data_IF_975282322961
#
_entry.id   IF_975282322961
#
_cell.length_a   1.000
_cell.length_b   1.000
_cell.length_c   1.000
_cell.angle_alpha   90.00
_cell.angle_beta   90.00
_cell.angle_gamma   90.00
#
_symmetry.space_group_name_H-M   'P 1'
#
loop_
_entity.id
_entity.type
_entity.pdbx_description
1 polymer ?
#
# COMPACT_ATOMS: atom_id res chain seq x y z
N UNK A 1 -39.82 -47.41 77.84
CA UNK A 1 -38.86 -48.02 76.64
C UNK A 1 -38.77 -47.45 75.05
N UNK A 2 -38.30 -46.66 74.57
CA UNK A 2 -38.21 -46.13 73.71
C UNK A 2 -37.36 -45.00 73.17
N UNK A 3 -36.16 -46.06 72.15
CA UNK A 3 -34.79 -45.52 71.80
C UNK A 3 -35.15 -44.25 70.88
N UNK A 4 -34.81 -43.01 70.80
CA UNK A 4 -34.78 -42.36 69.79
C UNK A 4 -33.22 -42.20 68.99
N UNK A 5 -33.19 -42.42 67.60
CA UNK A 5 -31.63 -41.98 67.08
C UNK A 5 -31.93 -41.00 66.27
N UNK A 6 -31.07 -40.48 66.52
CA UNK A 6 -30.75 -38.85 65.92
C UNK A 6 -30.06 -39.27 64.49
N UNK A 7 -31.02 -38.90 63.45
CA UNK A 7 -29.91 -39.13 62.51
C UNK A 7 -29.25 -38.02 61.96
N UNK A 8 -27.76 -37.65 62.02
CA UNK A 8 -26.91 -36.35 61.59
C UNK A 8 -27.21 -36.33 59.91
N UNK A 9 -27.55 -35.20 59.55
CA UNK A 9 -27.15 -34.55 57.59
C UNK A 9 -25.86 -34.19 58.00
N UNK A 10 -24.94 -34.37 56.81
CA UNK A 10 -23.75 -33.70 56.68
C UNK A 10 -23.68 -32.67 55.50
N UNK A 11 -23.94 -31.73 56.27
CA UNK A 11 -23.70 -30.09 55.10
C UNK A 11 -22.42 -30.66 54.14
N UNK A 12 -22.93 -30.58 52.59
CA UNK A 12 -21.62 -30.69 51.36
C UNK A 12 -21.31 -29.15 51.20
N UNK A 13 -20.54 -28.46 52.10
CA UNK A 13 -19.83 -27.43 51.42
C UNK A 13 -19.56 -27.04 49.95
N UNK A 14 -20.66 -26.67 49.17
CA UNK A 14 -19.84 -26.61 47.53
C UNK A 14 -19.19 -25.26 47.77
N UNK A 15 -17.57 -25.44 47.56
CA UNK A 15 -16.53 -24.25 47.27
C UNK A 15 -16.84 -24.07 45.66
N UNK A 16 -17.41 -23.01 45.71
CA UNK A 16 -17.40 -22.49 44.26
C UNK A 16 -15.92 -21.81 44.04
N UNK A 17 -15.27 -22.27 43.05
CA UNK A 17 -14.18 -21.83 42.40
C UNK A 17 -14.52 -20.40 41.48
N UNK A 18 -14.66 -19.15 41.57
CA UNK A 18 -14.44 -18.15 41.31
C UNK A 18 -13.67 -18.16 40.27
N UNK A 19 -13.26 -18.34 39.26
CA UNK A 19 -12.74 -17.53 38.32
C UNK A 19 -12.47 -16.05 38.08
N UNK A 20 -11.80 -15.90 38.96
CA UNK A 20 -11.31 -14.44 39.06
C UNK A 20 -10.40 -14.29 37.56
N UNK A 21 -11.49 -13.67 36.99
CA UNK A 21 -10.85 -12.24 35.59
C UNK A 21 -10.01 -11.95 35.95
N UNK A 22 -8.68 -11.88 35.50
CA UNK A 22 -7.50 -11.16 35.80
C UNK A 22 -7.45 -9.95 34.83
N UNK A 23 -8.20 -8.91 35.03
CA UNK A 23 -7.95 -7.67 34.72
C UNK A 23 -6.58 -8.12 34.42
N UNK A 24 -6.29 -7.36 32.88
CA UNK A 24 -4.50 -6.89 32.43
C UNK A 24 -3.73 -5.85 33.64
N UNK A 25 -3.04 -6.09 34.12
CA UNK A 25 -2.55 -5.50 34.84
C UNK A 25 -1.93 -3.91 34.04
N UNK A 26 -2.40 -2.95 34.29
CA UNK A 26 -2.31 -1.39 33.45
C UNK A 26 -0.41 -1.16 33.75
N UNK A 27 0.25 -1.15 32.78
CA UNK A 27 1.16 -0.85 33.36
C UNK A 27 0.99 0.28 33.23
N UNK A 28 2.45 1.25 34.12
CA UNK A 28 2.27 2.50 34.20
C UNK A 28 3.30 2.83 32.86
N UNK A 29 3.71 2.42 32.49
CA UNK A 29 4.90 3.07 31.37
C UNK A 29 4.47 1.87 30.25
N UNK A 30 4.94 1.89 28.94
CA UNK A 30 5.27 1.46 27.56
C UNK A 30 6.56 0.60 27.74
N UNK A 31 6.22 -0.49 27.35
CA UNK A 31 7.64 -1.11 27.89
C UNK A 31 7.79 -2.09 25.99
N UNK A 32 9.09 -1.61 25.79
CA UNK A 32 9.42 -2.71 24.34
C UNK A 32 9.93 -3.80 24.61
N UNK A 33 9.09 -5.43 24.33
CA UNK A 33 9.32 -6.05 24.17
C UNK A 33 10.33 -6.54 22.91
N UNK A 34 10.03 -6.65 21.76
CA UNK A 34 10.74 -6.91 20.69
C UNK A 34 10.29 -5.90 19.62
N UNK A 35 11.68 -6.11 18.49
CA UNK A 35 10.72 -5.47 17.38
C UNK A 35 9.79 -6.72 16.44
N UNK A 36 8.56 -6.08 15.80
CA UNK A 36 8.30 -6.51 14.64
C UNK A 36 9.23 -6.88 13.42
N UNK A 37 9.21 -8.23 13.20
CA UNK A 37 10.36 -8.17 11.75
C UNK A 37 9.37 -8.10 10.24
N UNK A 38 10.24 -7.08 10.04
CA UNK A 38 9.94 -6.70 8.57
C UNK A 38 11.37 -6.75 7.63
N UNK A 39 11.24 -7.40 6.22
CA UNK A 39 12.28 -8.33 5.51
C UNK A 39 12.52 -6.68 4.77
N UNK A 40 11.74 -6.45 4.03
CA UNK A 40 11.74 -5.06 2.89
C UNK A 40 11.44 -3.75 3.21
N UNK A 41 9.96 -3.45 4.17
CA UNK A 41 9.93 -2.14 4.04
C UNK A 41 10.90 -1.31 5.20
N UNK A 42 11.20 -0.23 4.79
CA UNK A 42 12.30 0.87 5.42
C UNK A 42 11.19 2.21 5.96
N UNK A 43 10.41 2.36 5.42
CA UNK A 43 9.57 3.53 5.53
C UNK A 43 8.19 3.90 7.21
N UNK A 44 8.42 2.33 7.85
CA UNK A 44 7.98 1.92 8.90
C UNK A 44 8.28 1.19 9.88
N UNK A 45 8.51 1.67 11.19
CA UNK A 45 8.53 0.07 12.03
C UNK A 45 7.72 -0.03 12.67
N UNK A 46 7.45 -1.38 13.50
CA UNK A 46 6.56 -1.53 14.50
C UNK A 46 7.76 -2.40 15.66
N UNK A 47 7.47 -1.31 17.21
CA UNK A 47 8.10 -2.13 18.33
C UNK A 47 6.74 -2.40 18.98
N UNK A 48 6.58 -3.92 19.23
CA UNK A 48 5.53 -4.58 19.74
C UNK A 48 5.97 -4.86 21.80
N UNK A 49 5.15 -4.23 21.90
CA UNK A 49 5.23 -4.05 23.69
C UNK A 49 4.38 -4.85 24.42
N UNK A 50 4.77 -5.04 25.48
CA UNK A 50 3.84 -5.46 27.00
C UNK A 50 2.80 -5.05 27.14
N UNK A 51 1.52 -6.00 27.23
CA UNK A 51 0.53 -6.04 27.53
C UNK A 51 -0.65 -6.25 25.91
N UNK A 52 0.06 -6.41 24.68
CA UNK A 52 0.22 -6.62 23.44
C UNK A 52 -0.26 -5.05 22.96
N UNK A 53 0.04 -4.01 23.19
CA UNK A 53 0.31 -2.58 22.04
C UNK A 53 1.58 -2.78 21.04
N UNK A 54 1.05 -2.41 19.91
CA UNK A 54 1.80 -2.32 19.29
C UNK A 54 2.44 -0.36 19.18
N UNK A 55 3.49 -0.29 18.74
CA UNK A 55 4.19 1.13 18.59
C UNK A 55 4.53 1.00 17.36
N UNK A 56 4.08 2.06 16.39
CA UNK A 56 4.31 2.10 15.20
C UNK A 56 4.98 3.28 15.18
N UNK A 57 5.91 3.51 14.13
CA UNK A 57 6.73 4.80 14.14
C UNK A 57 6.87 4.82 12.18
N UNK A 58 6.29 6.15 11.33
CA UNK A 58 6.48 6.67 10.30
C UNK A 58 6.66 7.94 10.34
N UNK A 59 8.34 8.09 9.87
CA UNK A 59 8.82 9.60 9.63
C UNK A 59 8.85 10.29 10.81
N UNK A 60 8.87 9.58 12.09
CA UNK A 60 8.91 10.31 13.01
C UNK A 60 7.88 10.36 13.84
N UNK A 61 6.45 10.35 13.23
CA UNK A 61 5.27 10.27 14.07
C UNK A 61 4.98 8.66 14.47
N UNK A 62 4.61 8.50 15.79
CA UNK A 62 4.59 7.71 16.38
C UNK A 62 2.84 7.54 16.72
N UNK A 63 2.78 6.50 16.46
CA UNK A 63 1.26 5.53 16.70
C UNK A 63 1.00 4.34 17.47
N UNK A 64 0.70 4.22 18.65
CA UNK A 64 0.16 3.12 19.82
C UNK A 64 -1.22 2.86 19.33
N UNK A 65 -0.99 1.46 18.82
CA UNK A 65 -2.04 0.36 18.46
C UNK A 65 -2.06 0.00 19.72
N UNK A 66 -3.68 0.41 20.69
CA UNK A 66 -4.19 -0.74 21.79
C UNK A 66 -5.55 -1.57 21.58
N UNK A 67 -4.81 -2.85 21.71
CA UNK A 67 -6.36 -3.61 21.47
C UNK A 67 -7.42 -3.59 22.03
N UNK A 68 -8.62 -3.89 21.44
CA UNK A 68 -9.77 -4.01 21.98
C UNK A 68 -9.74 -4.59 23.21
N UNK A 69 -10.68 -3.59 24.16
CA UNK A 69 -11.00 -4.11 25.29
C UNK A 69 -9.82 -3.39 26.62
N UNK A 70 -8.54 -3.26 25.97
CA UNK A 70 -7.53 -2.85 26.80
C UNK A 70 -7.44 -1.36 27.00
N UNK A 71 -6.89 -1.00 28.16
CA UNK A 71 -6.55 0.99 28.49
C UNK A 71 -5.59 1.39 27.79
N UNK A 72 -5.39 2.30 27.05
CA UNK A 72 -4.33 3.25 26.88
C UNK A 72 -3.33 2.99 28.13
N UNK A 73 -2.07 2.99 27.95
CA UNK A 73 -0.92 3.72 29.44
C UNK A 73 -1.48 4.78 29.48
N UNK A 74 -1.31 5.12 30.94
CA UNK A 74 -1.45 6.38 31.55
C UNK A 74 -0.51 7.13 31.52
N UNK A 75 0.70 6.64 31.15
CA UNK A 75 2.16 7.78 31.46
C UNK A 75 2.93 7.84 29.25
N UNK A 76 1.95 7.98 28.63
CA UNK A 76 2.34 8.21 27.29
C UNK A 76 3.08 9.73 26.89
N UNK A 77 4.17 9.40 26.16
CA UNK A 77 4.73 10.29 25.49
C UNK A 77 3.68 11.31 24.96
N UNK A 78 3.64 13.02 24.92
CA UNK A 78 2.92 13.43 24.61
C UNK A 78 2.70 13.73 22.75
N UNK A 79 3.76 13.45 21.90
CA UNK A 79 3.81 13.02 20.63
C UNK A 79 3.00 11.32 20.29
N UNK A 80 2.84 10.69 21.18
CA UNK A 80 2.28 9.57 20.93
C UNK A 80 0.70 9.56 20.24
N UNK A 81 0.18 9.10 19.42
CA UNK A 81 -0.99 9.44 18.67
C UNK A 81 -1.93 7.69 19.48
N UNK A 82 -2.70 7.76 20.22
CA UNK A 82 -3.33 6.42 20.12
C UNK A 82 -4.32 6.20 19.39
N UNK A 83 -4.17 4.73 18.74
CA UNK A 83 -4.92 4.31 17.75
C UNK A 83 -5.60 3.31 18.65
N UNK A 84 -7.32 3.06 19.48
CA UNK A 84 -8.02 2.43 20.20
C UNK A 84 -8.51 1.13 18.94
N UNK A 85 -8.44 -0.23 19.20
CA UNK A 85 -9.35 -0.87 18.28
C UNK A 85 -10.73 -1.13 19.28
N UNK A 86 -11.46 -1.33 17.97
CA UNK A 86 -11.25 -1.94 16.77
C UNK A 86 -11.31 -0.45 15.81
N UNK A 87 -10.49 -0.34 14.95
CA UNK A 87 -10.49 0.50 14.48
C UNK A 87 -11.36 0.82 12.99
N UNK A 88 -12.09 1.56 13.51
CA UNK A 88 -13.51 1.75 12.26
C UNK A 88 -13.48 3.22 11.30
N UNK A 89 -14.69 3.24 10.45
CA UNK A 89 -14.74 4.74 10.25
C UNK A 89 -13.97 5.25 9.55
N UNK A 90 -12.74 4.44 8.67
CA UNK A 90 -11.77 5.32 8.45
C UNK A 90 -12.00 6.09 7.00
N UNK A 91 -11.39 7.02 7.42
CA UNK A 91 -11.23 8.45 6.00
C UNK A 91 -10.27 7.56 5.30
N UNK A 92 -10.17 7.05 4.15
CA UNK A 92 -9.27 6.62 3.01
C UNK A 92 -9.02 7.66 1.75
N UNK A 93 -7.86 8.41 1.67
CA UNK A 93 -7.36 9.57 0.66
C UNK A 93 -6.16 8.43 0.32
N UNK A 94 -5.10 7.97 0.88
CA UNK A 94 -3.73 7.06 0.37
C UNK A 94 -4.43 6.00 -0.73
N UNK A 95 -4.58 6.12 -1.82
CA UNK A 95 -5.42 5.21 -2.56
C UNK A 95 -4.52 3.79 -2.77
N UNK A 96 -3.30 3.72 -2.56
CA UNK A 96 -2.89 2.61 -2.97
C UNK A 96 -2.96 1.85 -1.38
N UNK A 97 -3.02 2.55 -0.69
CA UNK A 97 -3.72 1.63 0.89
C UNK A 97 -5.20 0.73 0.95
N UNK A 98 -5.54 1.42 -0.46
CA UNK A 98 -7.19 0.23 -0.46
C UNK A 98 -7.08 -1.25 -0.42
N UNK A 99 -6.05 -1.49 -1.19
CA UNK A 99 -5.92 -2.48 -1.69
C UNK A 99 -4.94 -4.05 -0.85
N UNK A 100 -4.47 -3.53 -0.32
CA UNK A 100 -3.76 -4.14 1.05
C UNK A 100 -4.77 -4.29 2.05
N UNK A 101 -5.50 -3.33 2.08
CA UNK A 101 -6.71 -2.96 3.43
C UNK A 101 -7.97 -4.53 2.37
N UNK A 102 -7.83 -4.14 1.52
CA UNK A 102 -9.09 -5.31 0.65
C UNK A 102 -8.61 -6.41 0.89
N UNK A 103 -7.48 -7.21 0.66
CA UNK A 103 -6.59 -8.43 0.24
C UNK A 103 -6.70 -8.81 1.85
N UNK A 104 -6.66 -8.16 3.30
CA UNK A 104 -6.88 -8.53 4.61
C UNK A 104 -8.56 -9.09 4.81
N UNK A 105 -9.23 -8.56 3.97
CA UNK A 105 -10.57 -8.43 4.20
C UNK A 105 -10.85 -7.24 5.25
N UNK A 106 -10.38 -6.10 5.46
CA UNK A 106 -10.57 -5.14 6.03
C UNK A 106 -10.69 -4.06 5.17
N UNK A 107 -12.03 -3.98 4.25
CA UNK A 107 -12.53 -2.98 3.17
C UNK A 107 -13.67 -2.49 4.28
N UNK A 108 -14.68 -3.61 5.27
CA UNK A 108 -15.31 -3.23 6.36
C UNK A 108 -15.24 -1.89 7.26
N UNK A 109 -13.96 -1.74 7.48
CA UNK A 109 -13.32 -0.70 8.32
C UNK A 109 -13.44 0.65 7.61
N UNK A 110 -13.52 0.79 6.16
CA UNK A 110 -13.27 2.09 5.40
C UNK A 110 -14.70 2.21 5.54
N UNK A 111 -15.22 3.40 5.73
CA UNK A 111 -16.47 4.32 5.67
C UNK A 111 -16.39 5.37 4.58
N UNK A 112 -15.12 6.07 4.59
CA UNK A 112 -15.26 7.16 3.78
C UNK A 112 -13.74 7.41 2.57
N UNK A 113 -13.63 8.10 1.50
CA UNK A 113 -12.98 7.89 0.84
C UNK A 113 -12.63 9.28 -0.01
N UNK A 114 -11.19 9.26 0.03
CA UNK A 114 -10.63 10.87 -0.86
C UNK A 114 -10.63 10.33 -2.07
N UNK A 115 -11.07 9.42 -2.82
CA UNK A 115 -11.13 9.61 -4.09
C UNK A 115 -12.85 9.26 -4.40
N UNK A 116 -13.11 9.54 -5.53
CA UNK A 116 -14.71 9.16 -6.40
C UNK A 116 -14.92 8.31 -6.83
N UNK A 117 -15.87 7.46 -6.71
CA UNK A 117 -16.40 5.56 -7.39
C UNK A 117 -15.93 5.98 -8.77
N UNK A 118 -15.97 6.55 -9.65
CA UNK A 118 -15.42 6.51 -10.98
C UNK A 118 -13.65 6.49 -10.98
N UNK A 119 -13.20 6.95 -10.04
CA UNK A 119 -11.91 7.01 -10.02
C UNK A 119 -11.31 5.92 -9.43
N UNK A 120 -11.76 4.47 -9.11
CA UNK A 120 -11.50 2.99 -8.21
C UNK A 120 -11.48 2.35 -9.35
N UNK A 121 -10.42 1.75 -9.99
CA UNK A 121 -9.87 0.81 -10.48
C UNK A 121 -10.08 -0.47 -9.56
N UNK A 122 -10.04 -0.37 -8.45
CA UNK A 122 -10.79 -1.78 -7.37
C UNK A 122 -12.27 -2.10 -7.55
N UNK A 123 -12.15 -3.51 -7.94
CA UNK A 123 -13.89 -3.57 -8.29
C UNK A 123 -14.60 -3.13 -6.75
N UNK A 124 -13.99 -4.34 -5.68
CA UNK A 124 -14.65 -4.20 -4.39
C UNK A 124 -14.71 -2.38 -3.84
N UNK A 125 -14.05 -2.05 -4.22
CA UNK A 125 -14.21 0.01 -3.19
C UNK A 125 -15.12 0.46 -4.78
N UNK A 126 -14.93 0.37 -5.99
CA UNK A 126 -15.72 0.71 -6.37
C UNK A 126 -17.33 0.36 -6.23
N UNK A 127 -17.66 -0.69 -6.32
CA UNK A 127 -18.76 -1.43 -5.45
C UNK A 127 -19.44 -1.13 -4.35
N UNK A 128 -18.41 -0.57 -3.35
CA UNK A 128 -18.78 -0.23 -2.23
C UNK A 128 -19.05 1.41 -1.93
N UNK A 129 -18.45 1.90 -2.85
CA UNK A 129 -19.42 3.27 -3.05
C UNK A 129 -20.50 3.18 -3.47
N UNK A 130 -20.62 2.96 -4.68
CA UNK A 130 -21.77 2.50 -4.99
C UNK A 130 -23.07 2.33 -4.68
N UNK A 131 -22.63 1.27 -3.65
CA UNK A 131 -23.63 0.81 -2.50
C UNK A 131 -24.20 1.33 -1.45
N UNK A 132 -23.15 2.88 -1.11
CA UNK A 132 -23.20 3.86 -0.58
C UNK A 132 -22.68 2.71 1.12
N UNK A 133 -22.03 1.97 0.87
CA UNK A 133 -21.25 1.73 2.07
C UNK A 133 -20.06 2.61 2.48
N UNK A 134 -19.22 3.43 1.47
CA UNK A 134 -18.16 4.52 1.53
C UNK A 134 -18.55 5.22 0.69
N UNK A 135 -18.70 6.80 1.33
CA UNK A 135 -18.61 7.78 0.76
C UNK A 135 -17.64 8.48 0.49
N UNK A 136 -17.91 9.32 -0.09
CA UNK A 136 -17.04 10.85 -0.61
C UNK A 136 -16.97 11.33 0.04
N UNK A 137 -15.70 11.59 0.41
CA UNK A 137 -15.69 12.52 1.82
C UNK A 137 -14.64 14.25 1.20
N UNK A 138 -14.24 14.61 0.03
CA UNK A 138 -13.22 14.81 -0.68
C UNK A 138 -11.82 14.45 -0.82
N UNK A 139 -11.29 15.06 -0.89
CA UNK A 139 -9.87 14.69 -1.47
C UNK A 139 -8.78 15.42 -0.06
N UNK A 140 -7.38 15.08 -0.51
CA UNK A 140 -6.48 15.44 0.98
C UNK A 140 -6.30 16.85 0.67
N UNK A 141 -6.64 17.54 -0.51
CA UNK A 141 -6.64 19.48 0.20
C UNK A 141 -7.90 19.97 0.27
N UNK A 142 -8.63 19.40 0.12
CA UNK A 142 -10.48 19.77 0.31
C UNK A 142 -11.21 18.88 1.25
N UNK A 143 -11.15 18.27 1.96
CA UNK A 143 -11.83 17.13 2.71
C UNK A 143 -13.09 17.81 3.37
N UNK A 144 -14.37 16.87 2.91
CA UNK A 144 -15.25 17.14 3.67
C UNK A 144 -15.24 17.08 5.10
N UNK A 145 -14.87 18.12 5.86
CA UNK A 145 -15.09 17.64 7.57
C UNK A 145 -16.33 18.18 8.47
N UNK A 146 -17.51 18.26 7.67
CA UNK A 146 -18.66 17.76 8.38
C UNK A 146 -18.87 16.20 8.08
N UNK A 147 -18.60 15.38 6.76
CA UNK A 147 -18.91 14.51 6.65
C UNK A 147 -18.12 13.11 7.62
N UNK A 148 -16.93 13.63 7.55
CA UNK A 148 -15.56 12.84 8.25
C UNK A 148 -16.57 13.00 9.77
N UNK A 149 -16.55 14.04 10.35
CA UNK A 149 -16.94 14.06 11.90
C UNK A 149 -18.43 13.41 11.85
N UNK A 150 -19.09 13.59 10.99
CA UNK A 150 -20.59 12.93 11.15
C UNK A 150 -20.49 11.70 11.31
N UNK A 151 -19.81 10.55 10.65
CA UNK A 151 -19.38 9.38 10.35
C UNK A 151 -18.22 8.95 11.08
N UNK A 152 -18.06 9.56 12.29
CA UNK A 152 -17.24 9.50 13.77
C UNK A 152 -16.26 9.15 13.42
N UNK A 153 -15.29 10.02 12.70
CA UNK A 153 -13.86 8.93 11.63
C UNK A 153 -12.85 8.87 12.78
N UNK A 154 -12.81 7.25 13.27
CA UNK A 154 -11.63 6.96 13.60
C UNK A 154 -9.95 6.91 13.48
N UNK A 155 -9.97 7.24 11.93
CA UNK A 155 -8.37 7.71 11.57
C UNK A 155 -8.46 7.72 9.92
N UNK A 156 -7.73 9.21 10.14
CA UNK A 156 -7.67 9.51 8.63
C UNK A 156 -6.29 8.79 8.05
N UNK A 157 -6.30 8.05 6.86
CA UNK A 157 -5.17 7.57 6.53
C UNK A 157 -5.08 8.27 4.54
N UNK A 158 -4.14 9.76 4.91
CA UNK A 158 -3.49 10.12 4.02
C UNK A 158 -2.32 9.94 3.22
N UNK A 159 -2.20 10.26 2.12
CA UNK A 159 -1.17 10.08 1.27
C UNK A 159 -0.35 11.22 1.80
N UNK A 160 1.16 11.43 0.92
CA UNK A 160 2.63 12.29 0.91
C UNK A 160 1.92 13.90 0.88
N UNK A 161 1.03 13.91 -0.11
CA UNK A 161 0.27 15.22 -1.13
C UNK A 161 0.02 15.99 0.11
N UNK A 162 -0.11 15.66 1.35
CA UNK A 162 -0.79 16.32 2.90
C UNK A 162 0.01 17.10 3.28
N UNK A 163 1.48 16.93 2.40
CA UNK A 163 2.73 17.78 3.20
C UNK A 163 2.52 19.66 2.52
N UNK A 164 1.68 19.31 1.24
CA UNK A 164 1.68 20.64 0.82
C UNK A 164 0.28 21.36 1.24
N UNK A 165 -0.36 20.69 1.87
CA UNK A 165 -1.62 21.52 2.70
C UNK A 165 -1.40 21.28 3.88
N UNK A 166 -0.97 21.18 5.00
CA UNK A 166 -0.10 20.94 6.29
C UNK A 166 -1.88 21.21 7.33
N UNK A 167 -2.03 22.51 6.79
CA UNK A 167 -3.09 23.36 7.68
C UNK A 167 -4.53 21.72 7.46
N UNK A 168 -3.95 20.86 6.60
CA UNK A 168 -5.60 20.11 6.40
C UNK A 168 -5.52 18.98 7.54
N UNK A 169 -4.08 19.00 7.53
CA UNK A 169 -3.54 17.41 8.87
C UNK A 169 -4.01 17.99 10.13
N UNK A 170 -3.36 19.31 10.31
CA UNK A 170 -3.94 20.03 11.83
C UNK A 170 -4.89 20.59 12.16
N UNK A 171 -5.78 20.05 10.73
CA UNK A 171 -7.49 20.69 11.29
C UNK A 171 -8.23 19.47 11.90
N UNK A 172 -7.88 18.16 10.93
CA UNK A 172 -8.48 17.29 11.76
C UNK A 172 -7.65 16.58 12.62
N UNK A 173 -6.82 16.79 13.51
CA UNK A 173 -6.26 16.23 14.28
C UNK A 173 -6.74 17.37 15.64
N UNK A 174 -6.84 19.00 15.16
CA UNK A 174 -7.80 19.58 16.12
C UNK A 174 -9.08 19.17 16.14
N UNK A 175 -9.81 18.90 15.23
CA UNK A 175 -10.96 18.17 15.63
C UNK A 175 -11.47 16.19 15.95
N UNK A 176 -9.87 15.87 17.18
CA UNK A 176 -9.80 14.90 17.51
C UNK A 176 -9.72 13.73 16.34
N UNK A 177 -9.19 13.29 15.24
CA UNK A 177 -9.47 12.97 13.80
C UNK A 177 -7.86 12.36 14.39
N UNK A 178 -7.72 11.47 14.22
CA UNK A 178 -5.94 11.01 14.29
C UNK A 178 -5.74 10.91 12.93
N UNK A 179 -4.60 11.33 12.26
CA UNK A 179 -4.02 11.48 10.93
C UNK A 179 -2.36 10.51 10.73
N UNK A 180 -2.73 9.36 9.93
CA UNK A 180 -1.55 8.62 9.87
C UNK A 180 -1.26 9.11 8.58
N UNK A 181 0.11 9.37 7.82
CA UNK A 181 0.27 9.60 6.69
C UNK A 181 1.21 8.41 5.52
N UNK A 182 0.69 7.58 5.04
CA UNK A 182 1.16 6.43 4.48
C UNK A 182 2.06 6.84 3.26
N UNK A 183 3.62 6.36 3.54
CA UNK A 183 4.81 6.40 3.00
C UNK A 183 5.08 5.34 2.04
N UNK A 184 4.30 4.32 1.71
CA UNK A 184 4.83 2.77 0.90
C UNK A 184 5.08 3.96 -0.75
N UNK A 185 4.83 5.18 -1.18
CA UNK A 185 5.24 5.55 -2.19
C UNK A 185 6.95 6.06 -2.19
N UNK A 186 7.08 6.07 -0.71
CA UNK A 186 8.88 6.23 -0.83
C UNK A 186 9.28 5.03 -0.11
N UNK A 187 9.21 3.66 -1.31
CA UNK A 187 9.95 2.60 -0.48
C UNK A 187 10.13 2.32 -2.54
N UNK A 188 11.84 2.36 -2.07
CA UNK A 188 12.23 1.91 -3.27
C UNK A 188 12.42 0.07 -3.72
N UNK A 189 11.56 -0.67 -3.22
CA UNK A 189 11.48 -1.95 -3.57
C UNK A 189 10.18 -2.23 -3.38
N UNK A 190 9.49 -2.78 -4.36
CA UNK A 190 8.54 -3.56 -4.61
C UNK A 190 7.80 -3.94 -3.89
N UNK A 191 8.63 -5.41 -3.09
CA UNK A 191 8.60 -6.09 -1.96
C UNK A 191 8.00 -5.59 -0.46
N UNK A 192 8.92 -4.06 -0.34
CA UNK A 192 9.14 -3.47 0.81
C UNK A 192 7.33 -2.37 0.61
N UNK A 193 6.93 -1.49 -0.83
CA UNK A 193 5.38 -1.60 -0.95
C UNK A 193 4.17 -2.74 -0.50
N UNK A 194 4.81 -3.71 -0.84
CA UNK A 194 3.74 -4.78 -0.37
C UNK A 194 3.42 -5.42 1.14
N UNK A 195 4.89 -5.20 1.88
CA UNK A 195 4.88 -5.07 3.02
C UNK A 195 4.11 -4.16 3.93
N UNK A 196 3.72 -3.17 3.42
CA UNK A 196 2.56 -2.46 4.44
C UNK A 196 1.87 -3.24 4.58
N UNK A 197 1.02 -3.83 3.59
CA UNK A 197 0.03 -4.55 4.56
C UNK A 197 0.07 -5.05 5.88
N UNK A 198 0.78 -5.61 6.24
CA UNK A 198 1.27 -5.92 7.53
C UNK A 198 1.01 -4.67 8.72
N UNK A 199 1.12 -3.50 7.93
CA UNK A 199 0.82 -2.62 9.06
C UNK A 199 -0.47 -2.67 9.33
N UNK A 200 -1.49 -2.22 7.98
CA UNK A 200 -2.41 -2.23 8.08
C UNK A 200 -2.87 -3.92 8.70
N UNK A 201 -2.72 -4.94 8.23
CA UNK A 201 -2.74 -6.10 9.52
C UNK A 201 -2.98 -5.25 11.59
N UNK A 202 -1.81 -4.89 11.82
CA UNK A 202 -1.74 -4.44 12.52
C UNK A 202 -2.68 -4.03 13.30
N UNK A 203 -3.02 -2.41 12.28
CA UNK A 203 -4.05 -1.39 12.85
C UNK A 203 -5.55 -2.00 12.56
N UNK A 204 -6.16 -3.39 11.81
CA UNK A 204 -7.32 -3.55 11.82
C UNK A 204 -7.09 -5.10 12.56
N UNK A 205 -6.24 -5.32 13.26
CA UNK A 205 -6.31 -6.77 14.25
C UNK A 205 -6.24 -7.82 13.52
N UNK A 206 -5.54 -7.72 12.13
CA UNK A 206 -5.64 -9.03 10.97
C UNK A 206 -4.19 -9.32 10.66
N UNK A 207 -3.18 -9.48 11.97
CA UNK A 207 -1.89 -9.91 11.24
C UNK A 207 -1.55 -11.16 10.89
N UNK A 208 -2.46 -11.65 10.97
CA UNK A 208 -1.84 -13.08 10.50
C UNK A 208 -2.58 -12.92 9.16
N UNK A 209 -3.68 -12.47 8.59
CA UNK A 209 -3.96 -12.40 7.25
C UNK A 209 -2.91 -11.56 6.77
N UNK A 210 -2.31 -10.70 7.11
CA UNK A 210 -1.83 -9.91 6.28
C UNK A 210 -0.20 -10.67 6.35
N UNK A 211 0.31 -11.01 7.03
CA UNK A 211 1.55 -11.69 6.94
C UNK A 211 1.04 -12.80 5.93
N UNK A 212 0.42 -14.01 5.62
CA UNK A 212 0.15 -14.77 4.99
C UNK A 212 -0.38 -14.37 3.54
N UNK A 213 -0.55 -12.42 3.51
CA UNK A 213 -1.01 -12.15 2.15
C UNK A 213 0.07 -11.83 1.01
N UNK A 214 1.21 -10.97 2.26
CA UNK A 214 2.58 -10.84 1.98
C UNK A 214 3.08 -11.77 1.46
N UNK A 215 3.36 -13.60 2.23
CA UNK A 215 4.01 -14.33 1.83
C UNK A 215 3.26 -15.11 0.56
N UNK A 216 2.23 -15.02 0.32
CA UNK A 216 1.90 -15.25 -0.83
C UNK A 216 2.30 -14.76 -1.84
N UNK A 217 2.53 -13.60 -1.68
CA UNK A 217 3.16 -12.67 -2.90
C UNK A 217 4.29 -12.44 -3.34
N UNK A 218 5.20 -12.85 -1.88
CA UNK A 218 6.34 -13.29 -2.07
C UNK A 218 6.80 -14.37 -3.06
N UNK A 219 6.24 -15.57 -2.63
CA UNK A 219 6.22 -16.41 -3.45
C UNK A 219 5.96 -16.81 -4.74
N UNK A 220 4.57 -15.61 -5.66
CA UNK A 220 4.71 -15.71 -6.85
C UNK A 220 5.76 -15.57 -7.58
N UNK A 221 6.64 -14.51 -7.30
CA UNK A 221 7.96 -14.16 -7.74
C UNK A 221 9.20 -14.81 -7.49
N UNK A 222 9.25 -15.73 -6.54
CA UNK A 222 9.91 -16.20 -5.84
C UNK A 222 10.78 -17.06 -6.86
N UNK A 223 10.51 -17.65 -8.11
CA UNK A 223 11.22 -18.51 -8.99
C UNK A 223 11.83 -17.79 -10.11
N UNK A 224 11.53 -16.51 -10.00
CA UNK A 224 12.10 -15.12 -11.00
C UNK A 224 13.29 -14.32 -9.71
N UNK A 225 13.99 -14.89 -8.27
CA UNK A 225 14.91 -14.22 -8.07
C UNK A 225 16.09 -14.54 -8.39
N UNK A 226 16.18 -16.06 -8.58
CA UNK A 226 17.41 -17.09 -8.73
C UNK A 226 17.60 -17.62 -10.34
N UNK A 227 16.54 -16.12 -11.55
CA UNK A 227 16.89 -16.54 -12.55
C UNK A 227 18.32 -15.19 -13.38
N UNK A 228 18.93 -15.93 -14.21
CA UNK A 228 19.79 -15.58 -14.92
C UNK A 228 19.27 -14.09 -15.74
N UNK A 229 19.90 -12.65 -15.39
CA UNK A 229 19.38 -11.49 -16.58
C UNK A 229 19.20 -12.08 -18.05
N UNK A 230 17.99 -11.71 -18.48
CA UNK A 230 18.04 -11.93 -19.78
C UNK A 230 18.81 -11.01 -20.94
N UNK A 231 19.25 -10.04 -20.58
CA UNK A 231 20.00 -8.95 -21.36
C UNK A 231 19.10 -8.48 -22.16
N UNK A 232 17.77 -8.29 -22.08
CA UNK A 232 16.50 -7.33 -22.72
C UNK A 232 17.00 -6.46 -21.64
N UNK A 233 16.76 -4.73 -22.71
CA UNK A 233 16.58 -3.42 -21.65
C UNK A 233 15.52 -2.68 -22.32
N UNK A 234 14.85 -2.36 -21.31
CA UNK A 234 13.53 -1.50 -21.11
C UNK A 234 13.27 -0.05 -20.37
N UNK A 235 12.69 0.74 -21.07
CA UNK A 235 12.00 2.15 -21.02
C UNK A 235 11.40 2.37 -20.07
N UNK A 236 10.46 2.70 -18.97
CA UNK A 236 9.13 2.80 -18.18
C UNK A 236 9.27 4.49 -18.77
N UNK A 237 8.13 4.64 -19.60
CA UNK A 237 7.71 6.30 -19.58
C UNK A 237 6.18 6.89 -19.73
N UNK A 238 6.09 7.83 -19.34
CA UNK A 238 5.13 8.62 -20.34
C UNK A 238 5.37 10.21 -20.87
N UNK A 239 4.30 10.52 -21.82
CA UNK A 239 4.80 11.60 -22.69
C UNK A 239 3.72 12.94 -22.30
N UNK A 240 4.19 13.96 -21.62
CA UNK A 240 3.37 14.63 -21.13
C UNK A 240 2.77 15.90 -22.42
N UNK A 241 1.96 16.29 -22.34
CA UNK A 241 1.36 17.37 -22.97
C UNK A 241 2.38 18.52 -23.45
N UNK A 242 3.04 18.41 -22.54
CA UNK A 242 4.38 19.90 -22.76
C UNK A 242 5.48 19.29 -23.71
N UNK A 243 5.29 17.85 -24.38
CA UNK A 243 6.35 17.20 -24.85
C UNK A 243 7.55 17.32 -24.20
N UNK A 244 7.04 16.41 -22.67
CA UNK A 244 8.69 16.35 -22.15
C UNK A 244 8.22 14.40 -21.82
N UNK A 245 9.14 13.52 -21.69
CA UNK A 245 9.21 12.11 -21.18
C UNK A 245 9.15 12.14 -19.82
N UNK A 246 8.29 11.72 -18.73
CA UNK A 246 8.20 11.63 -17.75
C UNK A 246 9.30 10.24 -17.50
N UNK A 247 9.60 9.33 -17.20
CA UNK A 247 10.61 8.84 -16.56
C UNK A 247 10.83 8.22 -15.09
N UNK A 248 11.23 6.89 -14.73
CA UNK A 248 11.81 6.72 -13.18
C UNK A 248 12.99 7.17 -12.78
N UNK A 249 13.51 7.77 -11.78
CA UNK A 249 15.03 7.50 -11.74
C UNK A 249 14.75 6.31 -11.11
N UNK A 250 16.50 5.82 -11.51
CA UNK A 250 16.98 4.00 -11.20
C UNK A 250 16.72 3.76 -9.56
N UNK A 251 16.75 5.00 -8.80
CA UNK A 251 16.63 4.14 -7.56
C UNK A 251 15.09 3.76 -7.10
N UNK A 252 13.69 3.86 -7.96
CA UNK A 252 12.80 3.57 -8.02
C UNK A 252 12.74 2.57 -7.83
N UNK A 253 11.40 1.99 -7.21
CA UNK A 253 10.82 0.65 -7.30
C UNK A 253 10.56 -0.05 -8.59
N UNK A 254 9.85 0.80 -9.56
CA UNK A 254 9.87 0.49 -10.95
C UNK A 254 10.94 -0.11 -11.57
N UNK A 255 11.78 0.39 -11.67
CA UNK A 255 13.35 -0.08 -11.73
C UNK A 255 13.83 -1.16 -11.53
N UNK A 256 13.59 -1.23 -9.86
CA UNK A 256 13.63 -2.50 -9.32
C UNK A 256 12.54 -3.50 -9.94
N UNK A 257 11.82 -3.59 -10.11
CA UNK A 257 10.73 -4.68 -10.67
C UNK A 257 11.36 -4.93 -12.13
N UNK A 258 11.93 -3.93 -13.26
CA UNK A 258 12.43 -4.14 -14.17
C UNK A 258 13.03 -5.18 -14.00
N UNK A 259 14.45 -5.03 -13.14
CA UNK A 259 15.47 -5.96 -12.65
C UNK A 259 14.78 -6.91 -11.87
N UNK A 260 14.08 -6.71 -11.51
CA UNK A 260 13.47 -8.58 -10.82
C UNK A 260 13.08 -9.57 -11.64
N UNK A 261 12.46 -9.14 -13.06
CA UNK A 261 12.11 -9.11 -13.76
C UNK A 261 12.81 -10.03 -14.94
N UNK A 262 14.59 -9.85 -14.81
CA UNK A 262 15.54 -10.43 -15.25
C UNK A 262 15.41 -9.35 -16.35
N UNK A 263 15.56 -8.32 -16.42
CA UNK A 263 15.43 -7.07 -17.46
C UNK A 263 16.46 -6.00 -17.25
N UNK A 264 16.80 -4.65 -17.83
CA UNK A 264 17.46 -3.58 -17.46
C UNK A 264 17.07 -2.37 -17.83
N UNK A 265 16.62 -1.92 -16.59
CA UNK A 265 15.85 -0.25 -17.24
C UNK A 265 17.16 0.16 -17.48
N UNK A 266 17.08 1.27 -18.91
CA UNK A 266 17.74 1.75 -19.20
C UNK A 266 18.14 3.59 -18.80
N UNK A 267 16.94 4.06 -17.52
CA UNK A 267 17.86 5.24 -16.86
C UNK A 267 18.30 4.78 -15.46
N UNK A 268 18.49 3.51 -15.31
CA UNK A 268 18.74 3.24 -14.09
C UNK A 268 20.20 4.45 -13.14
N UNK A 269 20.98 4.80 -13.73
CA UNK A 269 21.59 6.07 -13.41
C UNK A 269 21.60 7.04 -13.17
N UNK A 270 19.90 7.56 -13.44
CA UNK A 270 19.14 8.71 -13.68
C UNK A 270 18.73 9.07 -12.04
N UNK A 271 19.71 9.67 -11.54
CA UNK A 271 19.93 10.50 -10.17
C UNK A 271 19.46 12.00 -10.19
N UNK A 272 18.79 12.20 -9.72
CA UNK A 272 18.05 13.66 -9.28
C UNK A 272 17.81 13.87 -7.60
N UNK A 273 19.08 15.06 -7.21
CA UNK A 273 19.13 15.26 -5.93
C UNK A 273 17.98 16.51 -5.32
N UNK A 274 17.56 17.08 -6.55
CA UNK A 274 17.04 18.32 -6.55
C UNK A 274 15.40 18.38 -5.75
N UNK A 275 14.89 16.80 -5.79
CA UNK A 275 13.48 16.31 -4.89
C UNK A 275 13.70 14.66 -5.07
N UNK A 276 12.48 14.82 -3.57
CA UNK A 276 12.33 13.28 -3.28
C UNK A 276 11.08 12.90 -4.55
N UNK A 277 10.68 13.36 -5.99
CA UNK A 277 9.69 12.29 -6.41
C UNK A 277 10.71 11.34 -7.09
N UNK A 278 9.80 10.55 -7.11
CA UNK A 278 10.37 9.07 -7.70
C UNK A 278 10.46 9.36 -9.04
N UNK A 279 9.58 10.48 -10.03
CA UNK A 279 9.65 10.68 -11.07
C UNK A 279 10.49 12.04 -11.70
N UNK A 280 11.24 11.69 -12.79
CA UNK A 280 11.78 13.16 -13.71
C UNK A 280 11.08 13.17 -15.09
N UNK A 281 11.13 14.86 -15.08
CA UNK A 281 10.74 15.28 -16.61
C UNK A 281 12.06 15.21 -17.27
N UNK A 282 12.42 14.79 -18.44
CA UNK A 282 13.46 14.80 -19.41
C UNK A 282 12.75 15.26 -20.81
N UNK A 283 13.92 16.25 -21.66
CA UNK A 283 13.56 16.47 -22.66
C UNK A 283 13.50 15.21 -23.77
N UNK A 284 12.42 15.41 -25.36
CA UNK A 284 12.59 13.98 -25.67
C UNK A 284 13.96 14.05 -26.41
N UNK A 285 14.34 15.01 -26.68
CA UNK A 285 16.11 14.85 -27.09
C UNK A 285 16.72 13.81 -25.82
N UNK A 286 16.60 14.20 -24.41
CA UNK A 286 17.78 13.23 -23.76
C UNK A 286 16.65 12.00 -23.46
N UNK A 287 15.68 11.54 -23.72
CA UNK A 287 14.82 10.04 -23.83
C UNK A 287 15.11 9.84 -25.00
N UNK A 288 15.18 10.32 -26.38
CA UNK A 288 15.72 9.62 -27.60
C UNK A 288 17.36 9.28 -27.52
N UNK A 289 18.15 9.69 -26.63
CA UNK A 289 19.53 9.24 -27.13
C UNK A 289 19.98 8.28 -25.29
N UNK A 290 18.28 8.07 -24.66
CA UNK A 290 18.80 6.94 -23.64
C UNK A 290 18.03 6.06 -23.95
N UNK A 291 17.03 6.20 -24.35
CA UNK A 291 15.77 4.49 -25.06
C UNK A 291 16.19 4.62 -26.57
N UNK A 292 16.15 5.07 -27.36
CA UNK A 292 15.93 4.30 -29.08
C UNK A 292 16.53 2.48 -28.97
N UNK A 293 17.62 2.50 -28.22
CA UNK A 293 17.54 1.25 -28.68
C UNK A 293 17.57 0.45 -27.76
N UNK A 294 16.52 0.43 -26.68
CA UNK A 294 15.69 -0.22 -25.80
C UNK A 294 15.25 -1.30 -26.34
N UNK A 295 15.91 -2.37 -25.81
CA UNK A 295 14.61 -3.86 -26.36
C UNK A 295 12.92 -3.68 -26.20
N UNK A 296 12.34 -3.27 -24.91
CA UNK A 296 11.14 -3.11 -24.76
C UNK A 296 10.65 -1.39 -24.60
N UNK A 297 9.95 -1.17 -24.80
CA UNK A 297 9.25 0.08 -24.34
C UNK A 297 7.53 -0.25 -23.30
N UNK A 298 7.60 0.21 -22.51
CA UNK A 298 6.54 0.10 -21.42
C UNK A 298 6.03 1.16 -21.20
N UNK A 299 5.17 1.90 -21.88
CA UNK A 299 4.18 2.96 -21.34
C UNK A 299 3.35 3.00 -20.80
N UNK A 300 3.36 4.42 -19.62
CA UNK A 300 2.46 4.02 -18.15
C UNK A 300 1.57 5.14 -18.56
N UNK A 301 0.45 4.53 -18.30
CA UNK A 301 -0.89 4.91 -19.11
C UNK A 301 -1.99 5.81 -16.93
N UNK A 302 -0.92 5.35 -16.77
CA UNK A 302 -1.92 6.08 -15.60
C UNK A 302 -1.83 7.77 -14.97
N UNK A 303 -1.35 8.33 -15.84
CA UNK A 303 -1.79 9.78 -15.90
C UNK A 303 -1.73 10.13 -16.49
N UNK A 304 -1.17 10.20 -18.67
CA UNK A 304 -1.76 10.72 -19.49
C UNK A 304 -2.69 9.97 -20.10
N UNK A 305 -3.22 8.54 -19.94
CA UNK A 305 -4.29 7.77 -20.03
C UNK A 305 -3.83 6.83 -20.87
N UNK A 306 -4.69 5.53 -20.98
CA UNK A 306 -4.28 4.02 -21.61
C UNK A 306 -4.42 4.20 -22.99
N UNK A 307 -3.13 3.87 -23.65
CA UNK A 307 -2.91 3.53 -25.24
C UNK A 307 -2.95 2.20 -25.79
N UNK A 308 -4.03 1.87 -27.10
CA UNK A 308 -4.27 1.05 -27.62
C UNK A 308 -3.74 0.78 -28.46
N UNK A 309 -3.07 1.70 -29.45
CA UNK A 309 -2.52 1.65 -30.83
C UNK A 309 -1.16 2.19 -30.74
N UNK A 310 -0.11 1.38 -31.63
CA UNK A 310 1.19 2.08 -32.23
C UNK A 310 1.02 3.79 -32.52
N UNK A 311 -0.39 4.13 -33.61
CA UNK A 311 -0.63 5.10 -34.09
C UNK A 311 -1.18 5.72 -32.77
N UNK A 312 -1.66 5.80 -31.93
CA UNK A 312 -1.83 6.58 -30.77
C UNK A 312 -0.67 7.35 -29.98
N UNK A 313 0.56 6.43 -29.76
CA UNK A 313 1.38 6.79 -29.38
C UNK A 313 2.70 7.83 -30.16
N UNK A 314 2.51 7.19 -31.54
CA UNK A 314 3.26 7.86 -32.24
C UNK A 314 2.69 9.28 -32.45
N UNK A 315 1.34 9.51 -32.32
CA UNK A 315 0.82 11.22 -32.36
C UNK A 315 0.96 11.93 -30.96
N UNK A 316 1.32 11.14 -30.12
CA UNK A 316 2.18 11.74 -28.69
C UNK A 316 3.34 12.52 -29.27
N UNK A 317 4.17 11.49 -29.83
CA UNK A 317 5.63 11.80 -29.84
C UNK A 317 6.21 11.07 -31.35
N UNK A 318 6.07 11.36 -32.61
CA UNK A 318 6.34 11.14 -33.82
C UNK A 318 8.08 10.71 -34.13
N UNK A 319 8.75 11.21 -32.72
CA UNK A 319 10.33 11.06 -32.73
C UNK A 319 10.36 9.35 -32.66
N UNK A 320 9.17 8.58 -31.70
CA UNK A 320 9.45 7.07 -31.29
C UNK A 320 9.67 5.76 -32.66
N UNK A 321 9.02 6.04 -33.75
CA UNK A 321 9.04 5.75 -34.85
C UNK A 321 10.34 5.20 -35.23
N UNK A 322 11.70 6.08 -34.67
CA UNK A 322 13.01 5.41 -35.35
C UNK A 322 13.72 4.69 -33.81
N UNK A 323 12.63 4.52 -32.87
CA UNK A 323 13.00 4.08 -31.74
C UNK A 323 12.89 1.75 -32.12
N UNK A 324 14.06 1.12 -31.87
CA UNK A 324 13.76 0.08 -32.06
C UNK A 324 12.81 -1.04 -31.11
N UNK A 325 12.61 -0.85 -30.08
CA UNK A 325 11.51 -1.03 -29.81
C UNK A 325 9.98 -1.01 -30.28
N UNK A 326 9.77 -0.31 -31.16
CA UNK A 326 8.66 0.35 -31.98
C UNK A 326 9.04 -0.57 -33.52
N UNK A 327 9.83 -0.28 -34.07
CA UNK A 327 10.22 -0.98 -35.23
C UNK A 327 10.53 -2.62 -34.86
N UNK A 328 10.59 -2.96 -34.03
CA UNK A 328 10.25 -4.76 -33.49
C UNK A 328 9.13 -5.07 -32.90
N UNK A 329 8.01 -3.57 -32.54
CA UNK A 329 6.70 -4.63 -32.54
C UNK A 329 6.77 -4.51 -30.97
N UNK A 330 7.77 -4.13 -30.12
CA UNK A 330 8.16 -4.78 -28.71
C UNK A 330 7.49 -3.46 -27.83
N UNK A 331 6.32 -3.00 -27.62
CA UNK A 331 5.68 -1.69 -27.34
C UNK A 331 4.48 -2.46 -26.39
N UNK A 332 4.57 -1.84 -24.90
CA UNK A 332 3.47 -2.32 -24.10
C UNK A 332 3.07 -1.39 -23.03
N UNK A 333 1.70 -0.98 -23.05
CA UNK A 333 1.07 0.09 -22.23
C UNK A 333 0.49 -0.88 -20.76
N UNK A 334 0.89 -0.20 -19.88
CA UNK A 334 0.42 -0.37 -18.90
C UNK A 334 -0.97 -0.23 -18.36
N UNK A 335 -1.55 -0.95 -17.77
CA UNK A 335 -3.33 -0.70 -17.04
C UNK A 335 -3.25 0.32 -16.00
N UNK A 336 -4.22 1.05 -16.00
CA UNK A 336 -4.71 2.37 -15.46
C UNK A 336 -4.60 2.19 -13.96
N UNK A 337 -5.13 0.53 -13.51
CA UNK A 337 -5.11 0.01 -11.82
C UNK A 337 -3.62 0.48 -11.54
N UNK A 338 -2.69 0.22 -12.02
CA UNK A 338 -1.38 0.11 -11.36
C UNK A 338 -1.17 0.11 -10.07
N UNK A 339 -0.97 1.49 -9.82
CA UNK A 339 -0.73 2.50 -8.54
C UNK A 339 -1.88 1.99 -7.63
N UNK A 340 -3.30 0.98 -7.83
CA UNK A 340 -4.15 1.65 -7.23
C UNK A 340 -3.98 -0.38 -6.61
N UNK A 341 -3.69 -1.83 -7.48
CA UNK A 341 -3.40 -2.71 -6.85
C UNK A 341 -1.59 -2.97 -6.39
N UNK A 342 -1.79 -2.38 -5.46
CA UNK A 342 -0.29 -2.63 -4.94
C UNK A 342 0.20 -4.28 -4.56
N UNK A 343 -1.43 -4.66 -3.99
CA UNK A 343 -0.73 -6.25 -3.71
C UNK A 343 -0.38 -7.46 -4.65
N UNK A 344 -0.88 -6.82 -6.32
CA UNK A 344 -0.82 -7.27 -7.42
C UNK A 344 0.37 -6.85 -8.40
N UNK A 345 1.70 -6.21 -7.63
CA UNK A 345 3.10 -6.07 -8.09
C UNK A 345 3.37 -7.32 -8.87
N UNK A 346 3.32 -8.50 -7.94
CA UNK A 346 3.94 -9.86 -8.53
C UNK A 346 3.95 -9.60 -10.07
N UNK A 347 2.28 -9.55 -10.52
CA UNK A 347 1.37 -10.25 -11.56
C UNK A 347 2.33 -9.15 -12.52
N UNK A 348 2.67 -7.48 -11.98
CA UNK A 348 3.49 -6.75 -13.08
C UNK A 348 4.95 -7.02 -13.59
N UNK A 349 5.25 -7.73 -12.66
CA UNK A 349 6.77 -8.32 -12.70
C UNK A 349 6.92 -9.43 -13.15
N UNK A 350 5.93 -10.15 -13.45
CA UNK A 350 6.22 -11.85 -13.97
C UNK A 350 5.18 -11.25 -15.66
N UNK A 351 4.68 -10.37 -15.63
CA UNK A 351 4.04 -10.15 -17.04
C UNK A 351 5.36 -9.26 -17.84
N UNK A 352 6.13 -8.50 -17.41
CA UNK A 352 7.38 -7.83 -17.49
C UNK A 352 8.46 -9.40 -17.55
N UNK A 353 8.40 -10.58 -16.97
CA UNK A 353 9.67 -11.08 -17.41
C UNK A 353 8.89 -12.15 -18.47
N UNK A 354 7.58 -11.95 -18.82
CA UNK A 354 7.43 -12.58 -20.11
C UNK A 354 7.80 -12.03 -21.47
N UNK A 355 7.30 -10.58 -21.13
CA UNK A 355 8.01 -10.06 -22.28
C UNK A 355 9.19 -9.52 -22.47
N UNK A 356 10.10 -10.03 -21.38
CA UNK A 356 11.39 -10.18 -21.76
C UNK A 356 12.04 -11.33 -22.21
N UNK A 357 11.19 -12.40 -21.97
CA UNK A 357 11.98 -13.84 -22.03
C UNK A 357 10.80 -14.49 -23.43
N UNK A 358 9.87 -14.16 -23.75
CA UNK A 358 9.05 -14.62 -24.89
C UNK A 358 9.39 -14.19 -25.93
N UNK A 359 9.24 -14.67 -27.62
CA UNK A 359 9.61 -13.54 -28.41
C UNK A 359 7.92 -12.98 -28.80
N UNK A 360 6.94 -13.34 -28.69
CA UNK A 360 5.45 -12.67 -28.76
C UNK A 360 4.54 -13.74 -28.08
N UNK A 361 4.37 -12.59 -26.68
CA UNK A 361 3.91 -13.32 -25.60
C UNK A 361 2.29 -12.96 -25.93
N UNK A 362 1.35 -13.70 -25.39
CA UNK A 362 -0.22 -14.05 -25.63
C UNK A 362 -0.54 -12.54 -24.62
N UNK A 363 -1.09 -11.42 -24.92
CA UNK A 363 -1.31 -10.29 -23.96
C UNK A 363 -2.95 -11.02 -23.62
N UNK A 364 -3.49 -11.52 -23.71
CA UNK A 364 -4.87 -12.26 -22.77
C UNK A 364 -4.26 -12.70 -22.03
N UNK A 365 -3.02 -13.19 -21.77
CA UNK A 365 -2.67 -14.02 -20.44
C UNK A 365 -1.58 -13.09 -19.42
N UNK A 366 -1.67 -11.63 -20.22
CA UNK A 366 -0.88 -10.72 -19.21
C UNK A 366 -2.52 -10.10 -18.36
N UNK A 367 -1.91 -9.38 -17.20
CA UNK A 367 -2.46 -8.97 -16.16
C UNK A 367 -2.25 -7.38 -15.99
N UNK A 368 -1.31 -6.81 -16.24
CA UNK A 368 -1.00 -5.69 -16.28
C UNK A 368 -0.73 -5.06 -17.70
N UNK A 369 0.09 -5.70 -18.42
CA UNK A 369 0.54 -5.03 -19.94
C UNK A 369 -0.19 -5.56 -21.13
N UNK A 370 -0.29 -4.47 -22.10
CA UNK A 370 -1.33 -4.98 -23.14
C UNK A 370 -0.38 -4.85 -24.36
N UNK A 371 -0.09 -5.07 -25.05
CA UNK A 371 0.67 -4.80 -26.49
C UNK A 371 -0.10 -3.50 -27.35
N UNK A 372 0.48 -2.73 -27.78
CA UNK A 372 0.37 -1.52 -28.58
C UNK A 372 0.53 -2.40 -30.14
N UNK A 373 -0.52 -2.15 -30.89
CA UNK A 373 -0.96 -2.77 -32.14
C UNK A 373 -1.32 -1.68 -33.63
#
# INVERSE_FOLDING_TARGET
>A
MRRAAAFALPALLLAGCAAASQTPAQTDALTIESRYPLEYAKQFTVDVCAGGYDLITIDGSRYLVVPEGAAAPANLDADITVLQQPIQNIYLVSSSAMDPIISIGGLGAVALSGTQAENWYLDAARTAMEQGEIAYAGKYSAPDYETILSADCGLAIENTMIYHTPEVKEQLEKFGVPVLVERSSYESDPLARMEWVKLYGILLGRTEEAERVFDDAVQRIAPLLDEEPTGKTAAFFSITSNNLATVRKGGDYVAKMIGLAGGSYVFADLTDSGNNLATVNISLEDFYAGARDADVLLYNSTIEGELRTMDELLAKCPMLADFKAVQSGSVWCTSQSLFQQSMELPELILDMNRVFTEDDPDDSELTFLTKLH
#
